data_IF_331457896097
#
_entry.id   IF_331457896097
#
_cell.length_a   1.000
_cell.length_b   1.000
_cell.length_c   1.000
_cell.angle_alpha   90.00
_cell.angle_beta   90.00
_cell.angle_gamma   90.00
#
_symmetry.space_group_name_H-M   'P 1'
#
loop_
_entity.id
_entity.type
_entity.pdbx_description
1 polymer ?
#
# COMPACT_ATOMS: atom_id res chain seq x y z
N UNK A 1 -6.32 -7.50 33.12
CA UNK A 1 -5.55 -8.37 33.11
C UNK A 1 -5.90 -8.81 31.59
N UNK A 2 -4.41 -9.67 31.19
CA UNK A 2 -4.58 -9.80 29.76
C UNK A 2 -5.34 -11.12 29.54
N UNK A 3 -5.93 -11.39 28.29
CA UNK A 3 -6.42 -12.49 28.17
C UNK A 3 -5.58 -13.19 26.82
N UNK A 4 -5.50 -14.65 26.55
CA UNK A 4 -4.83 -15.21 25.50
C UNK A 4 -6.06 -15.20 24.56
N UNK A 5 -5.74 -14.96 23.29
CA UNK A 5 -6.45 -15.24 21.79
C UNK A 5 -6.38 -16.15 21.19
N UNK A 6 -4.50 -16.84 21.24
CA UNK A 6 -3.96 -17.82 20.78
C UNK A 6 -3.31 -16.74 19.35
N UNK A 7 -2.52 -17.89 18.59
CA UNK A 7 -2.00 -17.32 17.40
C UNK A 7 -3.10 -16.42 16.00
N UNK A 8 -2.91 -15.93 15.98
CA UNK A 8 -3.53 -14.88 15.16
C UNK A 8 -3.14 -13.87 14.48
N UNK A 9 -3.53 -13.24 13.26
CA UNK A 9 -3.19 -12.16 12.65
C UNK A 9 -3.80 -11.09 13.15
N UNK A 10 -3.62 -10.54 14.35
CA UNK A 10 -4.52 -9.70 14.80
C UNK A 10 -3.46 -7.77 15.30
N UNK A 11 -2.49 -7.48 14.62
CA UNK A 11 -1.76 -6.67 15.07
C UNK A 11 -2.40 -5.28 14.36
N UNK A 12 -2.35 -3.98 15.00
CA UNK A 12 -2.94 -3.12 14.91
C UNK A 12 -2.31 -1.96 15.18
N UNK A 13 -2.58 -0.91 13.71
CA UNK A 13 -3.45 -0.60 12.42
C UNK A 13 -2.45 -1.32 11.05
N UNK A 14 -3.10 -1.84 10.53
CA UNK A 14 -2.46 -2.49 8.92
C UNK A 14 -2.99 -1.34 8.26
N UNK A 15 -1.98 -0.78 7.40
CA UNK A 15 -1.97 0.03 6.21
C UNK A 15 -3.43 -0.56 5.02
N UNK A 16 -3.79 0.61 4.37
CA UNK A 16 -4.25 0.14 2.90
C UNK A 16 -3.59 0.90 2.11
N UNK A 17 -3.30 -0.08 1.38
CA UNK A 17 -2.64 0.12 -0.31
C UNK A 17 -3.07 -0.49 -1.12
N UNK A 18 -2.99 0.41 -2.78
CA UNK A 18 -3.18 -0.08 -3.61
C UNK A 18 -1.71 -0.21 -4.40
N UNK A 19 -2.10 -1.98 -4.87
CA UNK A 19 -0.50 -2.40 -5.20
C UNK A 19 -1.04 -2.04 -6.46
N UNK A 20 -0.06 -1.77 -7.40
CA UNK A 20 -0.45 -1.83 -8.93
C UNK A 20 0.68 -2.45 -9.55
N UNK A 21 0.15 -2.91 -10.35
CA UNK A 21 1.55 -3.89 -11.58
C UNK A 21 0.54 -3.94 -12.85
N UNK A 22 1.33 -4.26 -13.87
CA UNK A 22 1.00 -4.80 -15.16
C UNK A 22 1.02 -6.17 -15.20
N UNK A 23 -0.07 -7.01 -15.87
CA UNK A 23 -0.24 -8.25 -16.03
C UNK A 23 0.64 -8.48 -17.35
N UNK A 24 0.72 -10.02 -18.02
CA UNK A 24 1.50 -10.59 -19.18
C UNK A 24 1.59 -9.89 -20.41
N UNK A 25 -0.04 -8.94 -20.79
CA UNK A 25 0.15 -8.44 -21.50
C UNK A 25 0.10 -6.95 -21.44
N UNK A 26 0.44 -6.16 -20.42
CA UNK A 26 0.87 -5.03 -20.27
C UNK A 26 -0.29 -3.94 -19.83
N UNK A 27 -1.82 -4.69 -18.93
CA UNK A 27 -2.69 -4.24 -19.28
C UNK A 27 -2.84 -3.89 -17.45
N UNK A 28 -3.01 -2.66 -17.00
CA UNK A 28 -2.95 -2.44 -15.61
C UNK A 28 -3.73 -3.03 -14.90
N UNK A 29 -3.22 -3.47 -13.32
CA UNK A 29 -3.82 -3.72 -12.50
C UNK A 29 -3.37 -3.03 -10.98
N UNK A 30 -4.84 -2.97 -9.85
CA UNK A 30 -4.28 -2.70 -8.70
C UNK A 30 -5.10 -3.94 -7.82
N UNK A 31 -4.53 -4.11 -6.27
CA UNK A 31 -4.97 -4.63 -5.67
C UNK A 31 -4.99 -4.24 -4.24
N UNK A 32 -6.20 -4.38 -3.60
CA UNK A 32 -5.57 -3.97 -2.14
C UNK A 32 -4.88 -4.58 -1.35
N UNK A 33 -4.17 -3.99 -0.84
CA UNK A 33 -3.01 -4.92 0.63
C UNK A 33 -3.15 -4.61 1.44
N UNK A 34 -3.16 -5.01 3.02
CA UNK A 34 -2.92 -4.51 3.99
C UNK A 34 -2.00 -5.53 4.98
N UNK A 35 -1.40 -6.22 4.57
CA UNK A 35 -0.03 -6.86 4.79
C UNK A 35 1.34 -6.49 4.22
N UNK A 36 1.80 -5.27 4.83
CA UNK A 36 3.13 -4.43 4.79
C UNK A 36 3.33 -3.54 5.41
N UNK A 37 4.57 -3.05 4.83
CA UNK A 37 5.05 -1.96 6.08
C UNK A 37 6.89 -1.52 5.31
N UNK A 38 7.33 -0.84 5.57
CA UNK A 38 8.65 -0.74 5.61
C UNK A 38 9.21 -0.99 6.48
N UNK A 39 10.63 -1.98 5.65
CA UNK A 39 11.26 -2.83 6.48
C UNK A 39 12.52 -2.62 6.54
N UNK A 40 13.11 -1.60 5.31
CA UNK A 40 14.64 -1.41 5.17
C UNK A 40 14.69 -0.11 5.55
N UNK A 41 15.85 0.93 5.77
CA UNK A 41 16.04 2.25 5.60
C UNK A 41 17.27 2.39 5.18
N UNK A 42 18.23 1.72 4.97
CA UNK A 42 19.35 1.78 3.68
C UNK A 42 19.29 0.42 2.86
N UNK A 43 19.26 0.30 1.85
CA UNK A 43 18.69 0.75 0.95
C UNK A 43 17.19 1.10 0.99
N UNK A 44 16.19 1.96 0.94
CA UNK A 44 14.72 2.52 1.57
C UNK A 44 14.06 1.54 0.88
N UNK A 45 13.22 0.27 1.68
CA UNK A 45 12.43 -0.76 1.15
C UNK A 45 10.97 -0.82 1.91
N UNK A 46 10.32 -1.64 1.20
CA UNK A 46 8.88 -2.20 1.76
C UNK A 46 8.61 -3.19 1.33
N UNK A 47 7.66 -3.97 2.38
CA UNK A 47 7.53 -5.05 2.26
C UNK A 47 5.62 -5.27 2.04
N UNK A 48 5.14 -6.14 0.89
CA UNK A 48 4.06 -6.76 1.08
C UNK A 48 3.63 -8.17 0.77
N UNK A 49 2.82 -8.49 1.13
CA UNK A 49 2.52 -10.26 1.02
C UNK A 49 1.53 -10.18 0.85
N UNK A 50 1.32 -11.08 -0.51
CA UNK A 50 0.11 -11.50 -1.47
C UNK A 50 -0.29 -12.92 -1.50
N UNK A 51 -1.03 -13.35 -1.55
CA UNK A 51 -1.34 -14.38 -1.55
C UNK A 51 -1.22 -14.91 -3.11
N UNK A 52 -0.83 -15.96 -3.39
CA UNK A 52 -0.48 -16.87 -4.70
C UNK A 52 -1.82 -17.12 -5.67
N UNK A 53 -2.80 -16.74 -5.00
CA UNK A 53 -3.71 -17.34 -6.14
C UNK A 53 -4.20 -15.72 -6.68
N UNK A 54 -3.72 -14.37 -6.01
CA UNK A 54 -4.48 -13.35 -6.70
C UNK A 54 -3.91 -12.72 -7.96
N UNK A 55 -4.69 -12.30 -8.61
CA UNK A 55 -4.18 -11.98 -10.26
C UNK A 55 -2.77 -11.44 -10.06
N UNK A 56 -2.68 -10.20 -9.20
CA UNK A 56 -1.01 -9.52 -9.29
C UNK A 56 0.16 -10.17 -8.78
N UNK A 57 -0.81 -11.46 -8.28
CA UNK A 57 1.01 -12.33 -7.72
C UNK A 57 1.99 -12.48 -9.08
N UNK A 58 1.62 -12.99 -10.12
CA UNK A 58 2.03 -13.53 -10.89
C UNK A 58 2.70 -12.33 -12.22
N UNK A 59 2.20 -10.97 -12.27
CA UNK A 59 2.42 -9.62 -12.37
C UNK A 59 3.64 -9.23 -12.23
N UNK A 60 3.70 -9.45 -10.48
CA UNK A 60 4.91 -8.47 -9.95
C UNK A 60 5.89 -9.57 -10.06
N UNK A 61 5.59 -11.45 -9.96
CA UNK A 61 6.93 -12.17 -10.31
C UNK A 61 7.48 -11.89 -11.48
N UNK A 62 6.75 -11.39 -13.30
CA UNK A 62 6.96 -11.16 -13.87
C UNK A 62 7.97 -10.13 -14.58
N UNK A 63 6.99 -8.96 -13.74
CA UNK A 63 7.46 -7.31 -14.22
C UNK A 63 8.62 -7.47 -13.49
N UNK A 64 9.03 -7.74 -11.85
CA UNK A 64 9.68 -7.70 -10.94
C UNK A 64 9.64 -6.12 -10.33
N UNK A 65 8.67 -5.23 -10.57
CA UNK A 65 8.29 -4.22 -10.16
C UNK A 65 6.56 -4.06 -9.77
N UNK A 66 6.28 -3.18 -8.63
CA UNK A 66 5.09 -2.67 -8.14
C UNK A 66 4.98 -1.42 -7.84
N UNK A 67 3.99 -0.74 -7.78
CA UNK A 67 3.98 0.75 -6.99
C UNK A 67 2.81 0.30 -5.66
N UNK A 68 3.17 1.53 -4.61
CA UNK A 68 2.38 1.20 -3.92
C UNK A 68 1.68 2.75 -3.67
N UNK A 69 0.16 2.64 -4.43
CA UNK A 69 -0.82 4.17 -3.88
C UNK A 69 -1.50 4.00 -2.79
N UNK A 70 -1.37 5.26 -1.94
CA UNK A 70 -1.47 4.98 -0.73
C UNK A 70 -3.20 6.15 -0.59
N UNK A 71 -4.45 5.69 -0.79
CA UNK A 71 -5.37 5.98 -0.33
C UNK A 71 -5.71 7.15 0.57
N UNK A 72 -6.54 8.20 0.09
CA UNK A 72 -7.14 9.00 1.05
C UNK A 72 -8.32 8.64 1.82
N UNK A 73 -8.76 8.81 2.74
CA UNK A 73 -9.80 8.52 3.86
C UNK A 73 -11.45 8.61 2.84
N UNK A 74 -11.60 9.91 1.82
CA UNK A 74 -12.35 9.90 0.56
C UNK A 74 -12.39 8.97 -0.14
N UNK A 75 -11.44 7.75 -0.36
CA UNK A 75 -11.49 6.97 -1.52
C UNK A 75 -11.22 6.16 -0.78
N UNK A 76 -11.66 5.71 0.85
CA UNK A 76 -11.96 4.06 0.84
C UNK A 76 -12.85 3.71 0.31
N UNK A 77 -14.25 3.54 -0.44
CA UNK A 77 -14.96 2.71 -0.97
C UNK A 77 -14.44 2.37 -2.07
N UNK A 78 -13.18 3.28 -3.04
CA UNK A 78 -12.87 2.57 -4.22
C UNK A 78 -11.19 2.01 -3.73
N UNK A 79 -10.72 2.37 -2.85
CA UNK A 79 -9.72 1.40 -2.10
C UNK A 79 -10.58 -0.17 -2.21
N UNK A 80 -11.74 0.12 -1.21
CA UNK A 80 -12.55 -1.40 -1.03
C UNK A 80 -12.69 -2.18 -2.01
N UNK A 81 -13.18 -1.76 -3.00
CA UNK A 81 -13.60 -2.01 -4.41
C UNK A 81 -12.48 -2.94 -5.43
N UNK A 82 -11.31 -2.14 -4.75
CA UNK A 82 -9.82 -3.09 -5.53
C UNK A 82 -9.54 -4.23 -4.57
N UNK A 83 -10.30 -4.52 -3.11
CA UNK A 83 -10.01 -5.81 -2.77
C UNK A 83 -10.72 -6.85 -3.05
N UNK A 84 -12.47 -6.47 -3.58
CA UNK A 84 -13.97 -6.78 -3.86
C UNK A 84 -13.45 -7.59 -4.92
N UNK A 85 -12.64 -6.98 -5.87
CA UNK A 85 -13.07 -7.76 -7.47
C UNK A 85 -11.61 -8.22 -7.51
N UNK A 86 -11.53 -8.75 -8.94
CA UNK A 86 -10.63 -9.71 -9.52
C UNK A 86 -10.44 -8.62 -10.84
N UNK A 87 -8.84 -8.59 -11.34
CA UNK A 87 -8.59 -8.35 -12.66
C UNK A 87 -8.69 -9.12 -13.37
N UNK A 88 -8.82 -10.54 -13.09
CA UNK A 88 -9.16 -11.63 -14.29
C UNK A 88 -10.93 -10.93 -14.49
N UNK A 89 -11.54 -10.58 -13.95
CA UNK A 89 -12.85 -10.30 -14.67
C UNK A 89 -13.27 -9.37 -14.79
N UNK A 90 -12.44 -8.38 -14.19
CA UNK A 90 -12.78 -6.68 -14.52
C UNK A 90 -11.65 -5.89 -14.72
N UNK A 91 -12.06 -4.74 -15.16
CA UNK A 91 -11.32 -3.71 -15.18
C UNK A 91 -11.55 -2.35 -14.54
N UNK A 92 -10.64 -3.02 -13.27
CA UNK A 92 -11.01 -2.04 -12.00
C UNK A 92 -10.90 -0.59 -12.36
N UNK A 93 -10.04 0.08 -13.26
CA UNK A 93 -9.67 1.43 -13.68
C UNK A 93 -11.26 1.75 -14.31
N UNK A 94 -11.27 0.97 -15.18
CA UNK A 94 -12.28 1.11 -15.62
C UNK A 94 -13.91 1.57 -15.06
N UNK A 95 -14.11 0.33 -14.01
CA UNK A 95 -15.12 0.58 -13.44
C UNK A 95 -15.57 1.15 -12.44
N UNK A 96 -14.10 1.95 -12.07
CA UNK A 96 -13.76 2.73 -10.98
C UNK A 96 -13.92 4.32 -11.27
N UNK A 97 -14.31 4.60 -12.68
CA UNK A 97 -13.03 5.90 -13.52
C UNK A 97 -11.68 6.25 -12.74
N UNK A 98 -11.07 5.47 -12.07
CA UNK A 98 -9.31 6.26 -11.81
C UNK A 98 -8.51 5.47 -13.06
N UNK A 99 -7.41 6.99 -12.82
CA UNK A 99 -6.83 6.59 -13.94
C UNK A 99 -5.54 6.21 -13.76
N UNK A 100 -4.89 5.23 -14.44
CA UNK A 100 -3.66 3.70 -14.38
C UNK A 100 -2.70 5.19 -14.91
N UNK A 101 -2.02 5.31 -14.23
CA UNK A 101 -0.63 6.33 -14.39
C UNK A 101 0.15 5.48 -14.84
N UNK A 102 1.62 5.56 -15.80
CA UNK A 102 2.53 5.00 -15.98
C UNK A 102 3.83 5.55 -15.23
N UNK A 103 4.38 4.55 -14.19
CA UNK A 103 5.83 4.86 -13.84
C UNK A 103 6.85 5.28 -15.44
N UNK A 104 7.47 5.97 -15.01
CA UNK A 104 8.51 6.51 -15.64
C UNK A 104 9.73 5.22 -15.52
N UNK A 105 10.18 5.10 -14.26
CA UNK A 105 10.96 4.33 -12.94
C UNK A 105 10.86 2.86 -13.00
N UNK A 106 9.81 2.67 -12.85
CA UNK A 106 9.52 0.95 -12.82
C UNK A 106 8.37 0.38 -13.64
N UNK A 107 8.63 -0.82 -14.09
CA UNK A 107 7.27 -1.70 -14.87
C UNK A 107 5.98 -1.45 -14.18
N UNK A 108 5.42 -0.50 -13.61
CA UNK A 108 4.34 -0.68 -12.86
C UNK A 108 3.12 0.51 -13.11
N UNK A 109 2.19 0.48 -13.04
CA UNK A 109 1.20 1.69 -12.97
C UNK A 109 0.79 1.92 -11.48
N UNK A 110 0.68 2.85 -11.66
CA UNK A 110 -0.09 3.41 -10.13
C UNK A 110 -1.26 4.67 -10.15
N UNK A 111 -2.28 4.65 -9.44
CA UNK A 111 -3.46 5.58 -9.27
C UNK A 111 -3.21 6.74 -9.67
N UNK A 112 -3.46 7.65 -10.10
CA UNK A 112 -3.06 9.14 -10.30
C UNK A 112 -4.17 9.81 -9.29
N UNK A 113 -5.39 9.72 -9.03
CA UNK A 113 -5.38 10.60 -8.06
C UNK A 113 -5.22 9.99 -6.51
N UNK A 114 -5.09 9.38 -6.50
CA UNK A 114 -4.51 9.59 -4.68
C UNK A 114 -2.83 10.02 -4.32
N UNK A 115 -3.05 10.45 -3.30
CA UNK A 115 -2.01 12.15 -3.22
C UNK A 115 -0.30 11.21 -3.03
N UNK A 116 -0.42 10.19 -2.72
CA UNK A 116 1.04 9.60 -2.38
C UNK A 116 1.15 8.18 -3.05
N UNK A 117 2.49 8.23 -4.01
CA UNK A 117 2.11 6.49 -5.01
C UNK A 117 4.43 6.37 -4.17
N UNK A 118 4.57 5.59 -4.24
CA UNK A 118 5.95 4.70 -3.64
C UNK A 118 6.26 3.82 -5.09
N UNK A 119 7.26 3.72 -5.74
CA UNK A 119 7.53 3.34 -6.96
C UNK A 119 8.70 2.53 -6.64
N UNK A 120 8.57 0.73 -6.87
CA UNK A 120 9.11 -0.03 -6.17
C UNK A 120 9.57 -0.95 -7.17
N UNK A 121 11.19 -1.61 -6.90
CA UNK A 121 11.98 -2.18 -7.94
C UNK A 121 12.10 -3.51 -6.43
N UNK A 122 11.20 -5.14 -7.20
CA UNK A 122 11.78 -6.01 -6.07
C UNK A 122 13.09 -6.32 -5.98
N UNK A 123 13.18 -6.54 -5.03
CA UNK A 123 14.70 -7.21 -4.40
C UNK A 123 14.91 -8.42 -4.25
N UNK A 124 13.75 -8.90 -3.33
CA UNK A 124 13.56 -10.15 -2.56
C UNK A 124 11.97 -10.85 -2.78
N UNK A 125 11.87 -12.14 -2.92
CA UNK A 125 11.04 -13.11 -2.65
C UNK A 125 11.02 -13.76 -1.60
N UNK A 126 9.65 -14.08 -0.53
CA UNK A 126 10.18 -15.09 -0.07
C UNK A 126 8.76 -15.61 0.42
N UNK A 127 8.77 -17.08 0.43
CA UNK A 127 7.37 -18.15 0.42
C UNK A 127 7.77 -17.75 2.21
N UNK A 128 5.90 -17.52 2.66
CA UNK A 128 5.82 -17.66 3.80
C UNK A 128 4.55 -18.60 3.57
N UNK A 129 4.38 -19.79 2.92
CA UNK A 129 3.41 -20.67 2.50
C UNK A 129 2.11 -20.09 2.07
N UNK A 130 1.08 -19.42 2.80
CA UNK A 130 -0.35 -19.12 2.33
C UNK A 130 -0.12 -17.74 1.47
N UNK A 131 0.90 -16.88 1.72
CA UNK A 131 1.20 -15.40 1.34
C UNK A 131 2.89 -15.67 0.47
N UNK A 132 3.04 -14.78 0.00
CA UNK A 132 4.19 -14.63 -0.71
C UNK A 132 4.81 -13.17 -0.50
N UNK A 133 5.95 -12.69 0.43
CA UNK A 133 6.05 -11.39 0.64
C UNK A 133 7.13 -11.35 -0.50
N UNK A 134 6.59 -9.60 -1.30
CA UNK A 134 8.05 -9.02 -1.70
C UNK A 134 8.47 -7.91 -1.29
N UNK A 135 9.54 -7.81 -1.36
CA UNK A 135 10.50 -6.69 -0.61
C UNK A 135 10.77 -5.88 -1.77
N UNK A 136 10.50 -4.66 -1.85
CA UNK A 136 10.54 -3.84 -2.98
C UNK A 136 11.68 -2.57 -2.48
N UNK A 137 12.78 -2.01 -3.84
CA UNK A 137 13.83 -0.87 -2.94
C UNK A 137 12.35 -0.03 -3.33
N UNK A 138 12.34 1.40 -2.93
CA UNK A 138 11.79 2.25 -2.93
C UNK A 138 12.70 2.91 -4.08
N UNK A 139 12.24 3.40 -5.23
CA UNK A 139 13.12 3.97 -6.16
C UNK A 139 12.87 5.85 -6.21
N UNK A 140 11.55 5.91 -6.06
CA UNK A 140 10.80 7.44 -5.96
C UNK A 140 9.56 7.14 -5.02
N UNK A 141 9.23 8.19 -4.41
CA UNK A 141 7.79 8.60 -3.44
C UNK A 141 7.40 10.24 -4.30
N UNK A 142 5.94 9.80 -5.11
CA UNK A 142 6.12 10.99 -5.51
C UNK A 142 4.64 11.39 -4.64
N UNK A 143 4.54 12.52 -4.30
CA UNK A 143 3.06 12.93 -3.19
C UNK A 143 2.47 13.91 -3.87
N UNK A 144 1.43 14.80 -4.15
CA UNK A 144 0.52 15.61 -4.11
C UNK A 144 1.08 16.49 -3.35
N UNK A 145 1.43 18.25 -4.31
CA UNK A 145 1.96 19.17 -3.69
C UNK A 145 0.61 20.18 -2.54
N UNK A 146 -0.29 19.56 -2.61
CA UNK A 146 -1.14 19.90 -1.79
C UNK A 146 -1.32 19.07 -0.13
N UNK A 147 -0.65 17.74 0.24
CA UNK A 147 -0.50 17.17 0.97
C UNK A 147 1.04 17.41 1.76
N UNK A 148 1.90 18.06 0.80
CA UNK A 148 3.40 18.25 1.66
C UNK A 148 3.12 19.34 2.14
N UNK A 149 3.81 19.05 3.65
CA UNK A 149 4.29 20.35 4.65
C UNK A 149 4.99 21.31 4.40
N UNK A 150 5.68 22.24 4.94
CA UNK A 150 6.79 22.96 4.54
C UNK A 150 7.65 22.84 4.52
N UNK A 151 8.59 21.61 4.75
CA UNK A 151 9.96 20.94 5.01
C UNK A 151 9.47 20.60 3.52
N UNK A 152 8.08 20.38 2.76
CA UNK A 152 8.32 19.12 1.37
C UNK A 152 7.65 17.82 1.64
N UNK A 153 7.59 17.71 2.69
CA UNK A 153 7.57 15.82 3.25
C UNK A 153 5.72 16.13 3.07
N UNK A 154 5.26 14.66 3.04
CA UNK A 154 4.23 14.57 3.08
C UNK A 154 3.70 14.52 4.63
N UNK A 155 2.56 15.25 4.53
CA UNK A 155 1.53 15.14 5.73
C UNK A 155 0.74 14.34 6.49
N UNK A 156 0.82 13.49 7.06
CA UNK A 156 0.09 12.75 7.15
C UNK A 156 -1.08 13.20 7.27
N UNK A 157 -1.67 14.56 8.29
CA UNK A 157 -2.95 14.77 8.48
C UNK A 157 -3.52 15.74 7.04
N UNK A 158 -2.76 15.80 5.56
CA UNK A 158 -3.33 16.51 4.69
C UNK A 158 -3.24 14.84 3.49
N UNK A 159 -2.79 14.33 3.91
CA UNK A 159 -2.72 12.49 3.30
C UNK A 159 -3.65 11.91 3.32
N UNK A 160 -4.51 11.66 5.14
CA UNK A 160 -5.29 11.45 5.53
C UNK A 160 -5.19 10.04 5.12
N UNK A 161 -4.26 9.15 5.24
CA UNK A 161 -4.58 7.81 4.86
C UNK A 161 -5.22 6.55 5.48
N UNK A 162 -5.62 5.58 4.43
CA UNK A 162 -6.84 4.83 5.39
C UNK A 162 -5.98 4.16 6.21
N UNK A 163 -6.57 3.44 7.26
CA UNK A 163 -6.08 2.61 8.10
C UNK A 163 -6.73 1.01 8.61
N UNK A 164 -6.51 -0.02 8.49
CA UNK A 164 -7.37 -1.64 8.24
C UNK A 164 -7.18 -1.72 9.56
N UNK A 165 -8.27 -2.56 10.53
CA UNK A 165 -8.21 -3.31 11.52
C UNK A 165 -8.87 -4.73 10.90
N UNK A 166 -7.53 -5.97 11.32
CA UNK A 166 -8.08 -6.98 10.50
C UNK A 166 -8.95 -8.09 11.56
N UNK A 167 -8.91 -7.27 12.60
CA UNK A 167 -9.80 -8.36 13.49
C UNK A 167 -11.35 -8.02 13.45
N UNK A 168 -11.78 -6.91 13.26
CA UNK A 168 -13.51 -6.35 13.22
C UNK A 168 -13.31 -6.10 11.63
N UNK A 169 -12.30 -6.00 10.98
CA UNK A 169 -12.30 -5.99 9.10
C UNK A 169 -13.30 -4.61 8.85
N UNK A 170 -13.03 -3.36 9.71
CA UNK A 170 -13.22 -2.24 9.18
C UNK A 170 -11.70 -1.66 8.81
N UNK A 171 -12.54 0.03 8.20
CA UNK A 171 -11.21 0.77 7.79
C UNK A 171 -11.70 1.70 8.70
N UNK A 172 -10.54 3.02 9.67
CA UNK A 172 -10.37 3.78 9.97
C UNK A 172 -9.37 4.45 9.46
N UNK A 173 -9.56 6.24 9.95
CA UNK A 173 -8.75 7.29 9.55
C UNK A 173 -7.86 7.44 10.61
N UNK A 174 -6.58 8.26 10.73
CA UNK A 174 -5.63 9.36 11.55
C UNK A 174 -6.11 9.76 12.18
N UNK A 175 -6.21 9.52 13.46
CA UNK A 175 -6.39 11.10 14.46
C UNK A 175 -6.10 12.22 14.55
N UNK A 176 -6.11 13.01 15.95
CA UNK A 176 -4.79 13.78 15.64
C UNK A 176 -3.34 13.41 16.39
N UNK A 177 -2.35 14.32 16.21
CA UNK A 177 -0.60 14.27 16.23
C UNK A 177 -0.86 14.08 18.17
N UNK A 178 -0.34 13.23 18.70
CA UNK A 178 0.52 12.90 19.95
C UNK A 178 1.66 13.44 20.45
N UNK A 179 2.48 14.52 19.50
CA UNK A 179 4.20 14.71 20.11
C UNK A 179 4.90 14.48 18.65
N UNK A 180 5.87 15.30 19.31
CA UNK A 180 6.94 14.53 18.50
C UNK A 180 7.92 13.47 18.73
N UNK A 181 8.12 12.49 18.16
CA UNK A 181 9.05 11.25 18.03
C UNK A 181 10.47 12.05 18.44
N UNK A 182 10.61 10.88 19.44
CA UNK A 182 11.82 11.40 20.10
C UNK A 182 12.21 12.87 20.76
N UNK A 183 10.88 13.13 21.09
CA UNK A 183 10.59 14.55 21.95
C UNK A 183 9.70 14.26 22.98
N UNK A 184 8.58 14.01 23.35
CA UNK A 184 7.58 13.84 24.09
C UNK A 184 7.87 12.41 24.89
N UNK A 185 9.05 11.36 24.46
CA UNK A 185 9.20 10.41 25.63
C UNK A 185 10.32 11.11 26.64
N UNK A 186 10.89 12.35 26.68
CA UNK A 186 12.08 13.05 27.42
C UNK A 186 11.16 13.74 28.56
N UNK A 187 10.08 13.24 28.67
CA UNK A 187 9.53 13.79 29.90
C UNK A 187 8.94 12.91 31.13
N UNK A 188 9.27 11.43 30.78
CA UNK A 188 9.47 11.03 31.56
C UNK A 188 10.57 10.83 32.99
#
# INVERSE_FOLDING_TARGET
MKRSLGAKTLIVPTPTWIVGSYDKHGKPNGMTAAWGGICCSDPPCVAVSLRKATYSYGSMINRQAFTISVPSQSQVKLADYFGLVSGRDTDKFAATGLTPARSDLVDAPYVAEFPLVLECKVLHIFDLGLHTQFVGEIIDVKADEEVLDGAGMPDILKVLPIIFSPGNREYYGVGASLGHAFAVGKEI
#
